data_IF_428907097828
#
_entry.id   IF_428907097828
#
_cell.length_a   1.000
_cell.length_b   1.000
_cell.length_c   1.000
_cell.angle_alpha   90.00
_cell.angle_beta   90.00
_cell.angle_gamma   90.00
#
_symmetry.space_group_name_H-M   'P 1'
#
loop_
_entity.id
_entity.type
_entity.pdbx_description
1 polymer ?
#
# COMPACT_ATOMS: atom_id res chain seq x y z
N UNK A 1 1.81 -2.09 -5.32
CA UNK A 1 0.79 -2.13 -6.30
C UNK A 1 1.55 -3.22 -6.88
N UNK A 2 0.05 -3.72 -8.21
CA UNK A 2 0.04 -5.24 -8.38
C UNK A 2 0.56 -5.23 -9.83
N UNK A 3 0.34 -6.48 -11.13
CA UNK A 3 0.66 -6.38 -12.27
C UNK A 3 -0.14 -6.01 -13.01
N UNK A 4 -1.36 -5.45 -12.65
CA UNK A 4 -2.37 -4.92 -13.13
C UNK A 4 -3.09 -3.21 -12.81
N UNK A 5 -2.37 -2.84 -11.78
CA UNK A 5 -2.55 -1.65 -10.90
C UNK A 5 -1.53 -0.94 -11.02
N UNK A 6 -2.10 0.45 -11.50
CA UNK A 6 -1.42 1.92 -11.50
C UNK A 6 -0.24 1.52 -12.52
N UNK A 7 1.07 1.41 -11.97
CA UNK A 7 2.05 1.64 -13.09
C UNK A 7 3.07 -0.33 -13.20
N UNK A 8 2.08 -0.83 -12.94
CA UNK A 8 2.33 -2.69 -12.84
C UNK A 8 2.27 -2.32 -14.42
N UNK A 9 2.77 -3.58 -15.30
CA UNK A 9 2.88 -4.05 -16.52
C UNK A 9 1.50 -3.49 -17.34
N UNK A 10 0.65 -3.91 -16.68
CA UNK A 10 -1.06 -4.15 -17.08
C UNK A 10 -1.91 -3.31 -16.58
N UNK A 11 -0.24 -2.38 -15.85
CA UNK A 11 -2.05 -1.18 -14.88
C UNK A 11 -2.39 -0.22 -15.99
N UNK A 12 -2.91 0.93 -15.21
CA UNK A 12 -3.54 2.06 -16.10
C UNK A 12 -2.60 2.77 -16.39
N UNK A 13 -1.61 3.24 -15.80
CA UNK A 13 -0.67 4.04 -16.35
C UNK A 13 0.98 2.82 -15.77
N UNK A 14 1.11 2.14 -17.12
CA UNK A 14 2.42 1.46 -16.82
C UNK A 14 3.93 2.74 -17.03
N UNK A 15 4.67 2.08 -16.25
CA UNK A 15 6.33 2.58 -16.02
C UNK A 15 6.43 2.60 -16.95
N UNK A 16 6.69 1.01 -18.04
CA UNK A 16 7.40 0.93 -19.22
C UNK A 16 6.40 1.06 -20.73
N UNK A 17 6.89 0.25 -21.91
CA UNK A 17 6.25 -0.05 -22.92
C UNK A 17 5.99 -1.44 -23.07
N UNK A 18 5.19 -1.83 -23.50
CA UNK A 18 4.87 -3.29 -24.50
C UNK A 18 5.53 -3.11 -25.90
N UNK A 19 5.83 -4.39 -26.52
CA UNK A 19 5.98 -4.49 -28.10
C UNK A 19 4.97 -4.80 -28.76
N UNK A 20 3.71 -4.47 -27.94
CA UNK A 20 2.43 -5.00 -28.91
C UNK A 20 1.31 -4.15 -27.88
N UNK A 21 0.14 -3.90 -28.39
CA UNK A 21 -1.09 -3.15 -27.87
C UNK A 21 -1.79 -4.20 -27.08
N UNK A 22 -2.18 -4.01 -25.82
CA UNK A 22 -2.71 -4.90 -24.97
C UNK A 22 -4.21 -4.93 -25.33
N UNK A 23 -5.07 -5.63 -25.17
CA UNK A 23 -6.31 -5.57 -25.00
C UNK A 23 -7.13 -4.52 -23.80
N UNK A 24 -8.01 -4.03 -24.15
CA UNK A 24 -8.49 -2.82 -22.96
C UNK A 24 -8.68 -3.76 -21.50
N UNK A 25 -8.90 -4.82 -21.70
CA UNK A 25 -9.34 -5.55 -20.33
C UNK A 25 -8.28 -6.93 -20.32
N UNK A 26 -7.10 -6.97 -19.53
CA UNK A 26 -6.30 -8.12 -19.44
C UNK A 26 -6.93 -9.04 -18.01
N UNK A 27 -6.88 -10.07 -17.97
CA UNK A 27 -7.01 -11.09 -17.13
C UNK A 27 -5.98 -11.68 -16.98
N UNK A 28 -4.96 -11.99 -15.47
CA UNK A 28 -4.66 -12.89 -15.73
C UNK A 28 -5.03 -13.95 -14.41
N UNK A 29 -5.19 -15.31 -14.52
CA UNK A 29 -5.65 -16.25 -13.62
C UNK A 29 -4.61 -17.11 -13.68
N UNK A 30 -3.94 -17.19 -11.85
CA UNK A 30 -3.13 -18.46 -11.52
C UNK A 30 -3.46 -19.11 -10.15
N UNK A 31 -2.52 -20.29 -10.13
CA UNK A 31 -2.94 -21.01 -9.00
C UNK A 31 -2.34 -20.37 -7.83
N UNK A 32 -3.01 -20.48 -6.83
CA UNK A 32 -2.81 -19.81 -5.33
C UNK A 32 -2.40 -21.03 -4.05
N UNK A 33 -1.26 -21.52 -4.71
CA UNK A 33 -0.90 -22.53 -3.51
C UNK A 33 -0.83 -22.62 -2.04
N UNK A 34 -1.86 -22.24 -1.45
CA UNK A 34 -2.26 -21.51 -0.04
C UNK A 34 -3.26 -21.72 0.68
N UNK A 35 -3.07 -22.29 1.40
CA UNK A 35 -4.76 -22.40 2.30
C UNK A 35 -5.28 -21.00 2.63
N UNK A 36 -6.79 -20.65 1.58
CA UNK A 36 -7.26 -19.51 2.36
C UNK A 36 -8.30 -19.58 3.03
N UNK A 37 -8.57 -19.32 4.43
CA UNK A 37 -9.80 -19.12 4.84
C UNK A 37 -10.29 -17.32 5.42
N UNK A 38 -11.96 -17.34 5.45
CA UNK A 38 -12.40 -16.05 5.35
C UNK A 38 -13.22 -17.04 7.04
N UNK A 39 -13.78 -15.57 7.49
CA UNK A 39 -14.21 -15.99 8.75
C UNK A 39 -15.29 -14.65 8.73
N UNK A 40 -16.81 -14.82 8.81
CA UNK A 40 -17.47 -14.00 9.61
C UNK A 40 -18.19 -14.62 11.04
N UNK A 41 -17.81 -13.30 11.74
CA UNK A 41 -18.70 -13.84 13.08
C UNK A 41 -18.26 -14.99 13.77
N UNK A 42 -16.94 -15.18 13.71
CA UNK A 42 -15.92 -16.49 13.95
C UNK A 42 -16.32 -17.88 13.21
N UNK A 43 -17.18 -18.02 12.38
CA UNK A 43 -17.71 -18.95 11.45
C UNK A 43 -16.73 -19.16 10.18
N UNK A 44 -15.87 -19.76 9.79
CA UNK A 44 -15.67 -20.24 8.77
C UNK A 44 -16.57 -20.10 7.62
N UNK A 45 -16.69 -18.84 6.61
CA UNK A 45 -17.39 -18.99 5.20
C UNK A 45 -16.55 -19.28 4.13
N UNK A 46 -14.97 -19.23 4.35
CA UNK A 46 -14.57 -19.99 3.32
C UNK A 46 -13.23 -20.87 3.85
N UNK A 47 -12.98 -22.00 3.07
CA UNK A 47 -11.57 -22.76 3.51
C UNK A 47 -11.16 -23.68 2.19
N UNK A 48 -10.46 -22.54 1.75
CA UNK A 48 -9.68 -24.16 0.77
C UNK A 48 -8.76 -23.64 0.08
N UNK A 49 -7.69 -24.68 -0.41
CA UNK A 49 -6.65 -25.45 -0.93
C UNK A 49 -6.48 -25.11 -2.28
N UNK A 50 -7.39 -24.39 -3.25
CA UNK A 50 -7.96 -24.49 -4.24
C UNK A 50 -7.80 -23.64 -4.41
N UNK A 51 -7.63 -22.68 -4.02
CA UNK A 51 -7.78 -20.62 -4.31
C UNK A 51 -6.86 -20.85 -5.81
N UNK A 52 -8.02 -19.83 -6.41
CA UNK A 52 -7.43 -19.16 -7.65
C UNK A 52 -6.86 -17.40 -7.51
N UNK A 53 -5.96 -16.74 -7.93
CA UNK A 53 -5.39 -15.47 -7.83
C UNK A 53 -6.03 -14.94 -9.08
N UNK A 54 -6.78 -13.80 -9.49
CA UNK A 54 -7.30 -13.17 -10.49
C UNK A 54 -7.00 -11.88 -10.29
N UNK A 55 -6.34 -11.29 -11.14
CA UNK A 55 -6.11 -10.13 -11.66
C UNK A 55 -6.51 -9.52 -12.79
N UNK A 56 -6.98 -8.41 -12.79
CA UNK A 56 -7.82 -7.48 -13.73
C UNK A 56 -7.42 -6.19 -13.75
N UNK A 57 -7.04 -5.54 -15.17
CA UNK A 57 -6.67 -4.58 -15.40
C UNK A 57 -7.15 -3.28 -14.55
N UNK A 58 -6.24 -2.26 -14.01
CA UNK A 58 -7.08 -1.62 -13.25
C UNK A 58 -8.01 -2.43 -11.63
N UNK A 59 -7.84 -3.07 -11.49
CA UNK A 59 -7.97 -3.70 -10.64
C UNK A 59 -7.26 -4.22 -9.43
N UNK A 60 -7.11 -4.52 -8.07
CA UNK A 60 -6.93 -5.12 -7.36
C UNK A 60 -6.74 -6.72 -7.27
N UNK A 61 -5.83 -7.92 -7.11
CA UNK A 61 -5.72 -8.88 -7.55
C UNK A 61 -6.97 -9.80 -6.04
N UNK A 62 -8.05 -10.54 -7.01
CA UNK A 62 -8.52 -10.98 -5.97
C UNK A 62 -8.80 -12.88 -5.62
N UNK A 63 -9.13 -13.19 -4.91
CA UNK A 63 -9.48 -14.71 -4.54
C UNK A 63 -10.90 -14.96 -5.37
N UNK A 64 -10.26 -16.20 -6.02
CA UNK A 64 -11.41 -17.25 -6.60
C UNK A 64 -11.62 -18.33 -5.74
N UNK A 65 -12.52 -19.13 -5.55
CA UNK A 65 -12.69 -20.42 -4.83
C UNK A 65 -13.55 -21.24 -5.40
N UNK A 66 -13.48 -22.61 -5.44
CA UNK A 66 -14.60 -23.62 -5.59
C UNK A 66 -15.67 -23.28 -5.21
N UNK A 67 -17.03 -23.86 -5.65
CA UNK A 67 -18.00 -22.93 -5.24
C UNK A 67 -18.22 -23.49 -3.64
N UNK A 68 -17.91 -24.82 -3.99
CA UNK A 68 -18.18 -26.16 -2.58
C UNK A 68 -17.56 -25.86 -1.19
N UNK A 69 -16.00 -24.13 -1.61
CA UNK A 69 -15.39 -24.33 -0.54
C UNK A 69 -16.44 -22.80 0.18
N UNK A 70 -17.14 -22.34 -0.50
CA UNK A 70 -18.00 -20.58 0.16
C UNK A 70 -18.72 -21.40 0.60
N UNK A 71 -19.58 -20.67 1.76
CA UNK A 71 -20.39 -20.91 2.13
C UNK A 71 -21.25 -19.47 2.84
N UNK A 72 -21.03 -18.49 2.39
CA UNK A 72 -21.73 -17.22 2.46
C UNK A 72 -21.63 -16.56 0.41
N UNK A 73 -22.26 -16.02 0.39
CA UNK A 73 -22.88 -15.18 -0.98
C UNK A 73 -21.83 -14.75 -1.15
N UNK A 74 -21.82 -15.06 -2.59
CA UNK A 74 -20.40 -14.91 -3.84
C UNK A 74 -21.35 -14.83 -5.23
N UNK A 75 -20.62 -14.43 -5.80
CA UNK A 75 -20.18 -13.81 -7.12
C UNK A 75 -19.70 -15.12 -8.11
N UNK A 76 -20.22 -15.44 -9.29
CA UNK A 76 -19.45 -15.95 -10.47
C UNK A 76 -18.15 -15.29 -10.88
N UNK A 77 -17.06 -16.22 -10.76
CA UNK A 77 -16.36 -15.89 -11.28
C UNK A 77 -15.96 -16.27 -13.06
N UNK A 78 -16.34 -15.22 -13.43
CA UNK A 78 -16.18 -15.47 -15.19
C UNK A 78 -15.40 -15.71 -15.88
N UNK A 79 -14.04 -16.05 -15.79
CA UNK A 79 -12.51 -16.38 -16.00
C UNK A 79 -12.68 -17.74 -15.52
N UNK A 80 -13.13 -18.66 -14.65
CA UNK A 80 -12.84 -19.61 -13.84
C UNK A 80 -14.14 -20.97 -13.73
N UNK A 81 -14.27 -21.36 -14.38
CA UNK A 81 -15.83 -22.18 -14.42
C UNK A 81 -15.83 -23.29 -13.12
N UNK A 82 -17.35 -22.88 -12.39
CA UNK A 82 -17.20 -23.50 -11.24
C UNK A 82 -16.84 -22.64 -9.76
N UNK A 83 -16.20 -21.54 -10.46
CA UNK A 83 -15.07 -20.68 -8.94
C UNK A 83 -16.40 -19.75 -9.11
N UNK A 84 -15.90 -18.79 -7.39
CA UNK A 84 -16.47 -17.82 -7.11
C UNK A 84 -15.87 -16.92 -6.69
N UNK A 85 -15.97 -15.70 -6.41
CA UNK A 85 -15.30 -14.88 -5.93
C UNK A 85 -16.36 -14.36 -4.62
N UNK A 86 -15.78 -13.73 -3.69
CA UNK A 86 -16.23 -13.63 -2.14
C UNK A 86 -15.84 -12.16 -2.11
N UNK A 87 -16.91 -10.81 -2.23
CA UNK A 87 -16.17 -9.44 -1.87
C UNK A 87 -15.49 -9.45 -0.33
N UNK A 88 -14.53 -8.67 -0.12
CA UNK A 88 -13.41 -8.84 0.69
C UNK A 88 -14.21 -8.10 1.92
N UNK A 89 -15.06 -7.22 1.54
CA UNK A 89 -16.15 -6.61 3.52
C UNK A 89 -16.79 -7.69 3.72
N UNK A 90 -17.03 -9.12 3.03
CA UNK A 90 -18.61 -9.95 3.03
C UNK A 90 -17.76 -10.60 4.61
N UNK A 91 -16.29 -10.60 4.96
CA UNK A 91 -16.17 -11.39 5.77
C UNK A 91 -14.99 -10.69 6.81
N UNK A 92 -14.91 -10.86 7.79
CA UNK A 92 -14.78 -10.14 8.97
C UNK A 92 -12.96 -10.71 9.22
N UNK A 93 -12.65 -11.38 8.77
CA UNK A 93 -10.87 -11.88 9.07
C UNK A 93 -10.85 -12.83 7.56
N UNK A 94 -9.66 -12.56 7.25
CA UNK A 94 -9.22 -13.51 5.98
C UNK A 94 -7.64 -13.78 6.39
N UNK A 95 -7.65 -15.19 6.36
CA UNK A 95 -6.28 -15.78 6.44
C UNK A 95 -5.73 -16.88 5.21
N UNK A 96 -4.21 -16.59 5.07
CA UNK A 96 -3.32 -17.21 4.46
C UNK A 96 -2.41 -17.97 5.06
N UNK A 97 -2.84 -19.19 5.06
CA UNK A 97 -1.45 -20.29 5.64
C UNK A 97 -1.69 -19.68 7.37
N UNK A 98 -2.79 -19.03 7.90
CA UNK A 98 -2.81 -18.60 9.21
C UNK A 98 -2.22 -17.21 9.62
N UNK A 99 -1.54 -16.56 8.72
CA UNK A 99 -1.39 -15.36 8.52
C UNK A 99 -2.62 -14.40 7.98
N UNK A 100 -2.58 -13.67 9.18
CA UNK A 100 -3.92 -12.52 8.22
C UNK A 100 -3.49 -11.56 7.49
N UNK A 101 -4.54 -11.63 6.43
CA UNK A 101 -4.07 -10.64 5.81
C UNK A 101 -5.49 -9.25 5.23
N UNK A 102 -5.09 -8.61 5.17
CA UNK A 102 -5.82 -6.90 4.95
C UNK A 102 -5.97 -6.42 3.73
N UNK A 103 -6.59 -5.20 3.44
CA UNK A 103 -7.18 -4.76 2.39
C UNK A 103 -7.62 -5.86 1.52
N UNK A 104 -6.39 -6.39 0.97
CA UNK A 104 -6.94 -6.98 -0.47
C UNK A 104 -5.71 -8.08 -0.27
N UNK A 105 -6.08 -9.50 -1.19
CA UNK A 105 -4.97 -10.46 -1.53
C UNK A 105 -3.29 -10.41 -1.74
N UNK A 106 -2.95 -10.68 -0.88
CA UNK A 106 -0.82 -10.53 -1.44
C UNK A 106 -0.49 -10.66 -3.13
N UNK A 107 0.01 -9.97 -3.45
CA UNK A 107 0.55 -10.36 -4.89
C UNK A 107 1.89 -11.00 -4.78
N UNK A 108 2.33 -12.11 -5.03
CA UNK A 108 3.42 -12.72 -5.43
C UNK A 108 4.67 -12.09 -6.06
N UNK A 109 3.80 -10.63 -6.96
CA UNK A 109 4.90 -10.48 -8.20
C UNK A 109 5.35 -8.65 -6.88
N UNK A 110 4.45 -8.40 -6.01
CA UNK A 110 4.59 -7.41 -5.16
C UNK A 110 6.00 -7.80 -4.14
N UNK A 111 6.43 -6.56 -4.58
CA UNK A 111 8.01 -6.89 -3.60
C UNK A 111 8.54 -5.39 -2.75
N UNK A 112 8.29 -5.12 -1.84
CA UNK A 112 8.71 -4.45 -0.69
C UNK A 112 10.68 -4.39 -0.62
N UNK A 113 11.18 -3.91 -0.76
CA UNK A 113 12.98 -3.93 -0.05
C UNK A 113 13.21 -2.32 0.37
N UNK A 114 13.46 -2.46 1.51
CA UNK A 114 13.83 -1.70 2.20
C UNK A 114 15.46 -1.58 2.89
N UNK A 115 16.60 -1.07 2.23
CA UNK A 115 17.59 -0.63 2.64
C UNK A 115 18.08 0.45 3.64
N UNK A 116 19.06 0.14 4.27
CA UNK A 116 19.78 1.65 5.15
C UNK A 116 20.56 2.17 4.18
N UNK A 117 20.89 3.69 4.27
CA UNK A 117 21.20 4.41 3.57
C UNK A 117 22.25 5.51 3.81
N UNK A 118 23.33 6.22 3.44
CA UNK A 118 24.21 6.91 4.45
C UNK A 118 23.30 8.39 3.48
N UNK A 119 22.95 8.66 2.32
CA UNK A 119 22.18 9.63 1.83
C UNK A 119 21.56 10.47 2.33
N UNK A 120 22.21 12.00 2.44
CA UNK A 120 21.55 12.60 3.18
C UNK A 120 20.18 13.22 2.91
N UNK A 121 19.22 13.06 3.44
CA UNK A 121 17.52 13.32 3.18
C UNK A 121 17.39 14.83 3.60
N UNK A 122 16.65 15.96 3.36
CA UNK A 122 16.47 16.95 3.91
C UNK A 122 14.58 16.65 3.76
N UNK A 123 13.66 17.67 4.36
CA UNK A 123 12.18 17.63 4.00
C UNK A 123 12.04 18.77 4.58
N UNK A 124 11.70 19.93 3.90
CA UNK A 124 10.99 20.80 3.75
C UNK A 124 9.66 21.07 4.08
N UNK A 125 8.41 21.66 4.74
CA UNK A 125 7.43 21.06 5.05
C UNK A 125 6.65 22.65 4.55
N UNK A 126 6.13 23.06 3.97
CA UNK A 126 6.07 24.80 3.65
C UNK A 126 6.67 25.98 3.49
N UNK A 127 8.20 25.52 3.26
CA UNK A 127 9.42 26.42 3.45
C UNK A 127 9.96 25.82 4.39
N UNK A 128 9.68 25.31 5.73
CA UNK A 128 10.26 25.24 6.75
C UNK A 128 11.11 24.04 7.01
N UNK A 129 12.16 23.64 7.78
CA UNK A 129 12.66 22.38 7.45
C UNK A 129 11.75 21.86 9.06
N UNK A 130 11.70 20.33 8.19
CA UNK A 130 10.99 19.30 9.27
C UNK A 130 11.91 18.37 9.62
N UNK A 131 12.81 17.91 8.55
CA UNK A 131 13.49 16.61 9.13
C UNK A 131 14.73 16.69 7.86
N UNK A 132 15.94 16.29 8.82
CA UNK A 132 17.22 16.08 7.81
C UNK A 132 17.88 14.65 8.38
N UNK A 133 18.28 14.13 7.67
CA UNK A 133 18.62 13.01 8.19
C UNK A 133 20.04 12.58 7.14
N UNK A 134 21.15 11.74 7.89
CA UNK A 134 22.57 10.74 6.95
C UNK A 134 21.55 9.70 7.57
N UNK A 135 21.38 9.26 8.19
CA UNK A 135 20.75 7.23 8.45
C UNK A 135 19.09 7.31 7.87
N UNK A 136 19.09 7.16 6.94
CA UNK A 136 17.26 6.93 6.31
C UNK A 136 17.40 5.34 6.06
N UNK A 137 15.76 4.93 6.04
CA UNK A 137 15.55 3.93 5.42
C UNK A 137 14.64 3.88 4.40
N UNK A 138 15.56 3.46 2.83
CA UNK A 138 15.07 4.10 1.57
C UNK A 138 14.10 2.74 1.51
N UNK A 139 13.02 2.61 1.19
CA UNK A 139 11.72 1.82 0.88
C UNK A 139 11.88 1.96 -0.57
N UNK A 140 11.91 0.91 -1.27
CA UNK A 140 11.72 0.37 -2.96
C UNK A 140 10.53 -0.56 -2.99
N UNK A 141 9.37 -0.16 -3.13
CA UNK A 141 7.95 -0.93 -3.77
C UNK A 141 7.82 -1.00 -5.13
N UNK A 142 7.27 -2.53 -5.42
CA UNK A 142 7.07 -2.40 -6.84
C UNK A 142 5.77 -1.20 -7.46
N UNK A 143 5.89 -0.72 -8.32
CA UNK A 143 5.70 0.42 -9.06
C UNK A 143 5.00 1.70 -8.27
N UNK A 144 5.76 1.82 -7.43
CA UNK A 144 5.39 3.22 -6.57
C UNK A 144 7.17 3.96 -6.59
N UNK A 145 7.14 4.98 -6.20
CA UNK A 145 8.13 6.03 -5.73
C UNK A 145 9.23 5.40 -5.05
N UNK A 146 10.63 5.35 -4.58
CA UNK A 146 11.72 5.18 -3.57
C UNK A 146 10.33 6.60 -2.28
N UNK A 147 10.77 5.73 -0.95
CA UNK A 147 10.14 6.20 -0.11
C UNK A 147 11.22 6.52 1.16
N UNK A 148 11.10 7.64 1.73
CA UNK A 148 12.63 7.72 2.70
C UNK A 148 12.14 7.97 4.14
N UNK A 149 11.94 6.54 5.17
CA UNK A 149 11.82 6.49 6.72
C UNK A 149 12.53 7.13 6.97
N UNK A 150 12.27 8.13 7.69
CA UNK A 150 13.47 9.23 8.40
C UNK A 150 13.69 8.49 10.02
N UNK A 151 14.13 8.59 10.78
CA UNK A 151 14.80 8.06 12.89
C UNK A 151 14.01 8.98 13.30
N UNK A 152 12.98 8.66 14.12
CA UNK A 152 12.16 10.10 14.82
C UNK A 152 13.07 11.33 15.06
N UNK A 153 14.65 10.90 15.47
CA UNK A 153 15.56 11.73 16.43
C UNK A 153 15.78 12.53 15.43
N UNK A 154 16.26 12.45 13.52
CA UNK A 154 15.97 13.09 12.86
C UNK A 154 15.02 14.34 12.29
N UNK A 155 13.74 13.64 13.08
CA UNK A 155 12.55 14.00 12.73
C UNK A 155 12.44 15.88 14.07
N UNK A 156 11.84 17.06 13.43
CA UNK A 156 11.48 18.05 14.81
C UNK A 156 9.43 17.77 15.00
N UNK A 157 10.07 16.52 15.74
CA UNK A 157 8.36 15.79 16.47
C UNK A 157 7.57 17.24 17.03
N UNK A 158 8.18 18.07 17.44
CA UNK A 158 7.32 19.70 18.41
C UNK A 158 6.49 20.56 17.28
N UNK A 159 6.80 20.01 15.48
CA UNK A 159 6.25 20.67 14.87
C UNK A 159 4.88 19.59 14.25
N UNK A 160 4.91 17.98 14.70
CA UNK A 160 4.20 17.39 14.42
C UNK A 160 2.83 16.88 15.37
N UNK A 161 2.03 17.00 14.85
CA UNK A 161 0.51 16.72 15.58
C UNK A 161 -0.26 15.49 14.95
N UNK A 162 -0.37 14.33 15.62
CA UNK A 162 -0.62 13.18 15.51
C UNK A 162 -2.77 13.42 14.88
N UNK A 163 -2.99 13.18 13.92
CA UNK A 163 -4.36 13.13 13.77
C UNK A 163 -4.71 11.27 13.79
N UNK A 164 -6.25 11.60 14.12
CA UNK A 164 -6.96 10.40 13.54
C UNK A 164 -7.60 9.73 12.64
N UNK A 165 -6.09 9.32 12.14
CA UNK A 165 -7.09 9.21 10.44
C UNK A 165 -5.45 7.82 10.16
N UNK A 166 -6.38 6.67 9.72
CA UNK A 166 -5.55 5.94 9.75
C UNK A 166 -6.01 4.75 8.01
N UNK A 167 -5.02 4.49 7.35
CA UNK A 167 -5.73 3.20 5.92
C UNK A 167 -4.47 2.23 6.05
N UNK A 168 -4.67 1.24 5.25
CA UNK A 168 -4.26 0.16 5.62
C UNK A 168 -3.79 -0.40 4.42
N UNK A 169 -2.31 -1.02 4.42
CA UNK A 169 -1.56 -1.52 3.39
C UNK A 169 -1.35 -3.20 3.80
N UNK A 170 -1.88 -3.72 2.57
CA UNK A 170 -2.05 -5.42 2.43
C UNK A 170 -0.37 -5.79 2.66
N UNK A 171 0.55 -4.99 2.58
CA UNK A 171 1.78 -5.54 3.10
C UNK A 171 2.77 -4.74 4.19
N UNK A 172 2.45 -3.65 4.23
CA UNK A 172 2.67 -2.72 5.03
C UNK A 172 2.15 -2.56 7.20
N UNK A 173 0.85 -2.89 6.73
CA UNK A 173 -0.07 -3.03 8.19
C UNK A 173 -0.76 -1.09 8.11
N UNK A 174 -0.89 -0.54 9.32
CA UNK A 174 -1.90 0.11 9.19
C UNK A 174 -1.35 1.25 9.57
N UNK A 175 -1.02 2.71 8.39
CA UNK A 175 -0.53 3.82 8.46
C UNK A 175 -1.32 4.52 9.66
N UNK A 176 -0.29 5.53 10.37
CA UNK A 176 -1.25 6.38 11.34
C UNK A 176 -0.16 7.50 10.82
N UNK A 177 -0.96 8.77 11.15
CA UNK A 177 -0.66 10.25 10.00
C UNK A 177 -0.59 11.16 10.97
N UNK A 178 0.47 11.93 11.18
CA UNK A 178 0.31 13.38 11.42
C UNK A 178 0.40 14.81 10.40
N UNK A 179 -0.17 15.67 11.10
CA UNK A 179 -0.31 16.84 10.75
C UNK A 179 0.77 17.70 10.84
N UNK A 180 1.34 18.49 9.83
CA UNK A 180 2.47 19.25 10.13
C UNK A 180 2.09 20.86 10.78
N UNK A 181 2.45 21.49 11.31
CA UNK A 181 2.34 22.94 11.69
C UNK A 181 3.76 23.60 11.95
N UNK A 182 3.55 24.70 10.52
CA UNK A 182 4.80 25.24 10.47
C UNK A 182 4.16 27.00 10.56
N UNK A 183 5.27 27.68 10.57
CA UNK A 183 4.84 29.29 10.70
C UNK A 183 3.91 29.50 9.35
N UNK A 184 3.67 29.11 8.27
CA UNK A 184 3.13 29.15 7.29
C UNK A 184 1.62 28.51 7.14
N UNK A 185 1.13 27.82 8.27
CA UNK A 185 0.14 26.99 8.34
C UNK A 185 -0.07 25.57 9.23
N UNK A 186 -0.85 25.22 8.77
CA UNK A 186 -1.24 23.33 9.06
C UNK A 186 -1.20 22.91 7.46
N UNK A 187 -0.30 21.88 7.30
CA UNK A 187 -0.12 21.01 6.12
C UNK A 187 -1.13 19.51 6.88
N UNK A 188 -2.14 19.53 6.49
CA UNK A 188 -2.47 18.03 7.02
C UNK A 188 -2.20 16.31 6.54
N UNK A 189 -2.21 15.92 7.16
CA UNK A 189 -1.30 14.52 6.89
C UNK A 189 -0.15 14.58 6.11
N UNK A 190 0.82 15.22 6.23
CA UNK A 190 1.83 15.82 5.50
C UNK A 190 2.71 14.30 5.77
N UNK A 191 2.95 13.81 7.06
CA UNK A 191 3.57 12.64 7.38
C UNK A 191 3.07 11.46 7.76
N UNK A 192 3.22 10.23 7.64
CA UNK A 192 3.24 8.92 8.18
C UNK A 192 3.90 8.49 8.47
N UNK A 193 3.68 7.23 9.56
CA UNK A 193 4.08 5.82 10.42
C UNK A 193 4.07 4.82 10.72
N UNK A 194 4.61 3.52 10.63
CA UNK A 194 3.83 2.50 10.65
C UNK A 194 5.16 2.01 12.20
N UNK A 195 3.63 2.05 13.31
CA UNK A 195 4.16 1.78 14.23
C UNK A 195 4.09 0.34 14.71
N UNK A 196 3.06 -0.90 14.11
CA UNK A 196 2.97 -2.05 14.04
C UNK A 196 2.63 -2.31 12.61
N UNK A 197 4.11 -2.38 11.88
CA UNK A 197 3.48 -2.85 10.23
C UNK A 197 3.84 -4.43 10.54
N UNK A 198 3.66 -4.81 9.04
CA UNK A 198 3.36 -6.61 8.62
C UNK A 198 5.19 -7.08 8.58
N UNK A 199 5.56 -7.74 8.27
CA UNK A 199 7.06 -8.44 8.39
C UNK A 199 7.62 -7.73 7.33
N UNK A 200 7.24 -7.15 6.40
CA UNK A 200 7.89 -6.63 5.01
C UNK A 200 8.02 -5.17 5.65
N UNK A 201 7.08 -4.83 6.22
CA UNK A 201 7.18 -3.27 6.85
C UNK A 201 8.15 -2.91 8.31
N UNK A 202 8.81 -4.19 8.85
CA UNK A 202 9.24 -4.08 10.00
C UNK A 202 10.09 -3.32 9.94
N UNK A 203 11.37 -3.09 8.98
CA UNK A 203 12.54 -2.20 8.60
C UNK A 203 12.58 -1.07 9.13
N UNK A 204 10.80 -0.40 8.67
CA UNK A 204 10.49 1.24 8.50
C UNK A 204 9.67 0.93 10.06
N UNK A 205 9.91 0.21 10.93
CA UNK A 205 8.76 0.46 12.04
C UNK A 205 9.24 1.82 12.73
N UNK A 206 8.34 2.44 13.40
CA UNK A 206 8.30 3.62 14.25
C UNK A 206 9.08 5.59 13.34
N UNK A 207 9.57 5.04 12.05
CA UNK A 207 10.08 5.66 11.25
C UNK A 207 9.30 6.49 11.07
N UNK A 208 9.27 7.74 10.41
CA UNK A 208 8.67 8.49 9.56
C UNK A 208 8.98 9.07 8.13
N UNK A 209 7.89 9.23 7.37
CA UNK A 209 8.12 9.76 5.60
C UNK A 209 7.13 11.33 5.71
N UNK A 210 6.92 11.35 4.77
CA UNK A 210 6.76 11.93 3.89
C UNK A 210 6.44 12.47 2.47
N UNK A 211 5.34 12.96 2.02
CA UNK A 211 4.20 12.61 0.87
C UNK A 211 5.30 13.99 -0.06
N UNK A 212 6.18 12.89 -0.95
CA UNK A 212 7.07 14.23 -1.87
C UNK A 212 6.63 14.23 -2.90
N UNK A 213 4.98 13.74 -3.14
CA UNK A 213 4.36 14.54 -4.31
C UNK A 213 3.84 15.64 -4.36
N UNK A 214 3.91 16.45 -2.82
CA UNK A 214 2.89 16.93 -2.08
C UNK A 214 3.36 18.14 -2.45
N UNK A 215 2.79 19.30 -3.25
CA UNK A 215 3.62 20.66 -3.81
C UNK A 215 4.19 21.48 -2.66
N UNK A 216 3.55 21.01 -1.16
CA UNK A 216 3.62 21.73 0.29
C UNK A 216 5.04 21.15 0.64
N UNK A 217 5.57 20.15 0.18
CA UNK A 217 6.51 19.25 0.59
C UNK A 217 7.98 19.05 -0.03
N UNK A 218 9.13 19.58 0.14
CA UNK A 218 10.33 19.57 -0.56
C UNK A 218 11.06 18.30 -0.37
N UNK A 219 11.13 17.23 -0.31
CA UNK A 219 12.16 16.06 -0.50
C UNK A 219 13.43 16.55 -1.41
N UNK A 220 14.56 16.53 -0.46
CA UNK A 220 15.88 16.40 -1.43
C UNK A 220 16.74 15.27 -0.73
N UNK A 221 17.60 15.08 -1.56
CA UNK A 221 18.30 13.97 -1.58
C UNK A 221 19.85 13.67 -2.07
N UNK A 222 20.62 14.44 -1.14
CA UNK A 222 22.10 14.76 -1.77
C UNK A 222 22.23 16.23 -2.12
N UNK A 223 21.34 16.93 -2.01
CA UNK A 223 20.89 18.13 -2.23
C UNK A 223 20.34 18.42 -3.73
N UNK A 224 19.74 17.08 -4.49
CA UNK A 224 18.99 17.25 -5.26
C UNK A 224 17.76 17.06 -5.13
N UNK A 225 16.93 17.47 -5.37
CA UNK A 225 15.11 17.14 -5.31
C UNK A 225 14.64 15.55 -5.69
N UNK A 226 13.72 15.10 -4.96
CA UNK A 226 13.55 13.90 -5.04
C UNK A 226 12.19 14.05 -6.05
N UNK A 227 12.03 12.46 -6.82
CA UNK A 227 11.43 12.90 -7.53
C UNK A 227 9.86 12.98 -7.29
N UNK A 228 8.96 14.06 -8.01
CA UNK A 228 7.62 13.78 -7.54
C UNK A 228 6.12 13.87 -8.55
N UNK A 229 6.39 12.11 -8.29
CA UNK A 229 5.18 11.17 -8.70
C UNK A 229 3.65 11.87 -8.98
N UNK A 230 2.93 11.46 -9.79
CA UNK A 230 1.33 11.53 -9.94
C UNK A 230 0.52 10.40 -8.84
N UNK A 231 0.45 10.33 -7.54
CA UNK A 231 -0.04 8.80 -6.72
C UNK A 231 -1.22 9.54 -6.32
N UNK A 232 -2.18 8.77 -5.66
CA UNK A 232 -3.94 8.84 -5.44
C UNK A 232 -3.13 9.88 -3.75
N UNK A 233 -2.10 10.14 -3.51
CA UNK A 233 -2.18 11.01 -2.20
C UNK A 233 -1.58 12.26 -2.66
N UNK A 234 -1.25 12.49 -3.84
CA UNK A 234 -0.90 13.65 -4.02
C UNK A 234 -1.75 14.83 -4.12
N UNK A 235 -3.07 14.52 -3.80
CA UNK A 235 -3.90 15.41 -3.08
C UNK A 235 -4.48 15.03 -1.52
N UNK A 236 -5.40 15.92 -1.12
CA UNK A 236 -6.13 15.83 0.56
C UNK A 236 -7.44 15.31 0.24
N UNK A 237 -8.22 14.73 -0.62
CA UNK A 237 -9.51 13.64 -0.60
C UNK A 237 -9.61 12.93 0.28
N UNK A 238 -8.42 12.07 0.04
CA UNK A 238 -8.76 11.04 0.17
C UNK A 238 -8.76 11.08 1.93
N UNK A 239 -7.76 12.06 2.76
CA UNK A 239 -8.09 12.03 3.84
C UNK A 239 -9.13 11.93 4.72
N UNK A 240 -10.30 12.77 4.23
CA UNK A 240 -11.73 13.02 4.91
C UNK A 240 -12.44 11.06 4.44
N UNK A 241 -12.04 10.48 3.48
CA UNK A 241 -12.68 9.26 3.60
C UNK A 241 -11.85 8.06 4.44
N UNK A 242 -10.48 8.53 4.70
CA UNK A 242 -9.58 7.76 5.47
C UNK A 242 -9.63 8.28 7.06
N UNK A 243 -11.01 9.30 7.76
CA UNK A 243 -11.69 9.21 9.22
C UNK A 243 -12.70 8.29 9.36
N UNK A 244 -12.47 7.84 10.90
CA UNK A 244 -13.60 7.09 11.27
C UNK A 244 -14.91 7.52 11.34
#
# INVERSE_FOLDING_TARGET
MSLTVGSGPFGQRPRGRLNFEPPERVVYVEPWPRRVRAFSRDRAVVDSERTVLVYESGRLPRYAFPAEDVAIDAEPEPEVDGYVTVPWSSADRWLEEEQEVIVHPHDPYHRIEVLPSTRHVTVHVGGELVAESSRPRILFETGLPPRYYLPVEDVRTDLLEQVQVRTGCAYKGYASYWDVRTENGRIPAAAWTYSDPLREGEPIRDRVCFFQERPEIDVTVDGAPAESPQTPWSNTSWIDAARP
#
